data_IF_465947099785
#
_entry.id   IF_465947099785
#
_cell.length_a   1.000
_cell.length_b   1.000
_cell.length_c   1.000
_cell.angle_alpha   90.00
_cell.angle_beta   90.00
_cell.angle_gamma   90.00
#
_symmetry.space_group_name_H-M   'P 1'
#
loop_
_entity.id
_entity.type
_entity.pdbx_description
1 polymer ?
#
# COMPACT_ATOMS: atom_id res chain seq x y z
N UNK A 1 -34.59 -12.15 15.16
CA UNK A 1 -33.49 -12.37 15.08
C UNK A 1 -32.64 -11.12 14.94
N UNK A 2 -33.07 -9.96 14.45
CA UNK A 2 -32.87 -8.56 14.43
C UNK A 2 -32.08 -7.95 15.76
N UNK A 3 -32.28 -8.42 16.30
CA UNK A 3 -31.68 -8.31 18.38
C UNK A 3 -30.53 -9.54 18.93
N UNK A 4 -30.27 -10.73 18.19
CA UNK A 4 -29.55 -11.38 18.30
C UNK A 4 -27.64 -11.08 18.38
N UNK A 5 -27.37 -10.62 19.54
CA UNK A 5 -26.06 -9.77 19.52
C UNK A 5 -25.00 -10.93 19.70
N UNK A 6 -23.83 -10.93 18.49
CA UNK A 6 -22.42 -11.70 18.47
C UNK A 6 -21.16 -11.23 18.99
N UNK A 7 -20.47 -11.61 19.38
CA UNK A 7 -18.93 -11.57 19.39
C UNK A 7 -17.85 -11.96 18.61
N UNK A 8 -16.89 -11.08 18.28
CA UNK A 8 -15.93 -11.32 17.13
C UNK A 8 -14.88 -12.62 17.32
N UNK A 9 -15.59 -13.62 16.75
CA UNK A 9 -14.39 -14.75 17.29
C UNK A 9 -12.86 -14.45 17.79
N UNK A 10 -12.18 -15.09 18.70
CA UNK A 10 -10.67 -14.29 19.31
C UNK A 10 -9.73 -15.36 18.15
N UNK A 11 -9.70 -15.47 17.42
CA UNK A 11 -9.29 -16.04 15.97
C UNK A 11 -9.68 -15.76 14.68
N UNK A 12 -9.77 -14.37 14.80
CA UNK A 12 -10.22 -13.91 13.52
C UNK A 12 -9.01 -12.68 13.78
N UNK A 13 -8.11 -12.77 12.28
CA UNK A 13 -6.80 -12.04 12.14
C UNK A 13 -7.58 -11.12 11.15
N UNK A 14 -6.65 -9.87 11.45
CA UNK A 14 -7.11 -8.75 10.50
C UNK A 14 -5.46 -8.59 9.69
N UNK A 15 -5.28 -8.30 8.72
CA UNK A 15 -4.29 -7.53 7.80
C UNK A 15 -5.11 -6.01 7.52
N UNK A 16 -4.25 -5.16 7.31
CA UNK A 16 -4.59 -3.88 6.97
C UNK A 16 -3.93 -4.11 5.30
N UNK A 17 -4.60 -3.44 4.34
CA UNK A 17 -3.93 -3.18 3.10
C UNK A 17 -4.28 -1.86 2.40
N UNK A 18 -3.07 -1.27 1.53
CA UNK A 18 -3.12 -0.36 0.91
C UNK A 18 -3.05 -0.99 -0.95
N UNK A 19 -4.14 -0.55 -1.39
CA UNK A 19 -4.10 -1.02 -3.06
C UNK A 19 -3.63 -2.22 -2.93
N UNK A 20 -4.20 -3.36 -1.91
CA UNK A 20 -4.11 -4.84 -1.76
C UNK A 20 -2.74 -5.04 -1.05
N UNK A 21 -1.97 -4.28 -0.95
CA UNK A 21 -0.60 -4.54 0.31
C UNK A 21 -0.67 -4.46 1.56
N UNK A 22 -0.03 -5.45 1.75
CA UNK A 22 -0.20 -5.78 3.07
C UNK A 22 0.46 -3.93 3.57
N UNK A 23 -0.21 -3.40 4.69
CA UNK A 23 0.02 -1.97 4.84
C UNK A 23 0.85 -1.92 5.64
N UNK A 24 1.63 -0.59 5.80
CA UNK A 24 3.14 -0.44 7.08
C UNK A 24 3.49 0.76 6.65
N UNK A 25 4.07 1.42 7.92
CA UNK A 25 3.94 3.28 7.75
C UNK A 25 4.52 3.24 6.44
N UNK A 26 5.43 2.89 5.22
CA UNK A 26 5.82 3.52 3.70
C UNK A 26 4.93 3.42 2.96
N UNK A 27 3.82 2.55 3.14
CA UNK A 27 2.97 2.72 2.15
C UNK A 27 1.53 3.41 2.66
N UNK A 28 1.72 4.22 4.07
CA UNK A 28 0.80 4.76 4.40
C UNK A 28 1.09 6.45 4.05
N UNK A 29 2.42 6.30 4.34
CA UNK A 29 3.13 7.71 3.51
C UNK A 29 2.89 7.79 2.33
N UNK A 30 2.10 9.24 1.35
CA UNK A 30 1.92 9.46 -0.09
C UNK A 30 3.30 9.28 -0.84
N UNK A 31 4.50 10.24 -0.47
CA UNK A 31 5.78 9.84 -1.18
C UNK A 31 5.73 8.30 -1.12
N UNK A 32 6.15 7.77 -0.06
CA UNK A 32 7.00 6.80 -0.08
C UNK A 32 6.32 5.37 -0.42
N UNK A 33 4.58 5.39 -0.30
CA UNK A 33 3.89 4.67 -1.03
C UNK A 33 4.35 4.57 -2.91
N UNK A 34 4.57 5.56 -3.55
CA UNK A 34 4.56 5.92 -4.92
C UNK A 34 5.92 5.42 -4.86
N UNK A 35 6.66 5.37 -4.22
CA UNK A 35 8.37 4.80 -4.35
C UNK A 35 7.96 3.26 -4.53
N UNK A 36 7.34 2.46 -3.45
CA UNK A 36 7.50 0.72 -3.05
C UNK A 36 6.16 0.73 -4.36
N UNK A 37 5.31 2.24 -4.66
CA UNK A 37 4.74 0.83 -6.34
C UNK A 37 5.18 1.10 -7.35
N UNK A 38 6.41 2.17 -7.57
CA UNK A 38 6.84 2.45 -8.91
C UNK A 38 8.09 1.11 -8.97
N UNK A 39 8.69 0.99 -7.90
CA UNK A 39 10.02 0.53 -7.27
C UNK A 39 10.06 -0.91 -7.07
N UNK A 40 9.14 -1.44 -6.51
CA UNK A 40 8.97 -2.61 -5.81
C UNK A 40 7.82 -3.55 -5.82
N UNK A 41 6.22 -2.54 -5.88
CA UNK A 41 5.46 -3.89 -6.41
C UNK A 41 5.13 -4.02 -8.00
N UNK A 42 5.48 -3.15 -8.43
CA UNK A 42 5.18 -3.45 -10.30
C UNK A 42 6.08 -3.83 -10.55
N UNK A 43 7.74 -3.91 -10.12
CA UNK A 43 9.12 -4.94 -10.45
C UNK A 43 8.63 -6.02 -10.39
N UNK A 44 8.19 -6.42 -8.92
CA UNK A 44 8.09 -7.67 -8.28
C UNK A 44 6.96 -8.78 -8.96
N UNK A 45 5.59 -7.90 -9.74
CA UNK A 45 4.91 -8.63 -10.30
C UNK A 45 4.73 -9.12 -11.40
N UNK A 46 5.65 -7.70 -12.14
CA UNK A 46 6.71 -8.14 -13.43
C UNK A 46 7.49 -9.52 -13.67
N UNK A 47 8.01 -9.16 -12.58
CA UNK A 47 9.27 -10.28 -12.15
C UNK A 47 8.45 -12.01 -12.59
N UNK A 48 7.60 -12.26 -11.52
CA UNK A 48 6.39 -13.26 -11.48
C UNK A 48 5.72 -13.67 -12.80
N UNK A 49 5.50 -12.79 -12.73
CA UNK A 49 4.79 -12.72 -14.99
C UNK A 49 5.44 -13.58 -15.80
N UNK A 50 7.29 -13.14 -15.71
CA UNK A 50 7.85 -13.61 -16.76
C UNK A 50 8.38 -14.35 -16.15
N UNK A 51 8.53 -14.50 -14.68
CA UNK A 51 9.18 -16.20 -14.34
C UNK A 51 8.25 -16.61 -13.00
N UNK A 52 7.24 -17.03 -12.73
CA UNK A 52 6.72 -17.62 -11.94
C UNK A 52 6.96 -18.57 -10.99
N UNK A 53 7.76 -19.65 -12.11
CA UNK A 53 8.35 -21.01 -11.44
C UNK A 53 9.84 -20.63 -10.69
N UNK A 54 10.06 -19.62 -10.96
CA UNK A 54 11.73 -18.71 -10.28
C UNK A 54 10.83 -18.23 -8.94
N UNK A 55 10.21 -17.80 -8.71
CA UNK A 55 8.94 -16.96 -7.76
C UNK A 55 8.82 -18.48 -6.74
N UNK A 56 8.24 -20.19 -7.22
CA UNK A 56 7.78 -20.95 -6.39
C UNK A 56 8.78 -21.35 -6.20
N UNK A 57 10.04 -21.47 -6.74
CA UNK A 57 11.58 -22.39 -6.24
C UNK A 57 12.03 -21.43 -5.33
N UNK A 58 12.18 -20.10 -5.23
CA UNK A 58 12.85 -19.61 -4.01
C UNK A 58 12.01 -19.86 -2.75
N UNK A 59 10.96 -19.60 -3.19
CA UNK A 59 10.25 -20.01 -1.60
C UNK A 59 10.32 -20.86 -0.85
N UNK A 60 10.71 -22.40 -1.47
CA UNK A 60 11.16 -23.40 -0.87
C UNK A 60 12.10 -23.13 0.04
N UNK A 61 13.63 -22.59 -0.38
CA UNK A 61 14.05 -22.34 0.56
C UNK A 61 14.09 -20.95 1.92
N UNK A 62 14.35 -21.63 2.70
CA UNK A 62 13.97 -20.82 4.33
C UNK A 62 14.65 -19.43 4.41
N UNK A 63 15.80 -19.76 3.66
CA UNK A 63 17.00 -18.27 3.48
C UNK A 63 16.80 -16.92 2.46
N UNK A 64 15.86 -17.31 1.09
CA UNK A 64 14.97 -16.49 0.67
C UNK A 64 13.33 -16.03 0.74
N UNK A 65 13.01 -16.82 2.34
CA UNK A 65 11.69 -15.70 2.75
C UNK A 65 12.07 -14.44 3.20
N UNK A 66 11.30 -13.10 2.71
CA UNK A 66 11.27 -11.77 2.93
C UNK A 66 12.08 -11.15 1.90
N UNK A 67 12.87 -11.95 0.80
CA UNK A 67 12.61 -11.51 -0.71
C UNK A 67 12.14 -11.17 -1.60
N UNK A 68 11.97 -10.61 -2.91
CA UNK A 68 11.17 -10.20 -3.65
C UNK A 68 10.70 -11.77 -4.49
N UNK A 69 9.79 -12.07 -3.61
CA UNK A 69 9.10 -12.81 -4.61
C UNK A 69 8.17 -13.01 -3.79
N UNK A 70 7.11 -13.29 -5.12
CA UNK A 70 5.71 -13.29 -4.90
C UNK A 70 5.32 -14.63 -3.84
N UNK A 71 4.38 -14.92 -3.09
CA UNK A 71 3.89 -16.47 -2.57
C UNK A 71 2.67 -16.65 -3.71
N UNK A 72 2.59 -17.23 -4.34
CA UNK A 72 1.42 -16.97 -5.31
C UNK A 72 1.91 -19.07 -6.08
N UNK A 73 0.88 -19.18 -6.05
CA UNK A 73 0.89 -20.33 -7.33
C UNK A 73 1.11 -20.01 -8.53
N UNK A 74 2.29 -20.64 -9.56
CA UNK A 74 2.18 -20.62 -10.73
C UNK A 74 1.54 -20.19 -11.92
N UNK A 75 0.43 -20.77 -11.65
CA UNK A 75 -0.89 -20.80 -12.47
C UNK A 75 -1.94 -19.29 -12.57
N UNK A 76 -1.46 -18.89 -11.32
CA UNK A 76 -2.23 -17.58 -10.87
C UNK A 76 -1.53 -16.33 -11.99
N UNK A 77 -0.65 -16.11 -12.79
CA UNK A 77 0.12 -15.32 -13.82
C UNK A 77 -1.57 -14.56 -14.08
N UNK A 78 -2.27 -14.78 -14.69
CA UNK A 78 -3.46 -14.45 -15.04
C UNK A 78 -3.83 -13.19 -14.38
N UNK A 79 -4.08 -13.35 -12.90
CA UNK A 79 -4.58 -12.60 -12.10
C UNK A 79 -3.64 -11.60 -11.82
N UNK A 80 -2.16 -11.67 -11.35
CA UNK A 80 -1.38 -10.91 -11.36
C UNK A 80 -1.29 -9.66 -12.57
N UNK A 81 -1.40 -10.57 -14.08
CA UNK A 81 -1.17 -9.34 -15.14
C UNK A 81 -2.18 -8.77 -15.05
N UNK A 82 -3.89 -9.19 -14.58
CA UNK A 82 -4.82 -7.89 -14.62
C UNK A 82 -5.04 -7.22 -13.40
N UNK A 83 -4.33 -7.24 -12.26
CA UNK A 83 -3.41 -6.84 -11.18
C UNK A 83 -2.72 -5.55 -11.76
N UNK A 84 -1.54 -5.93 -12.02
CA UNK A 84 -0.67 -4.98 -12.72
C UNK A 84 -1.09 -4.11 -13.86
N UNK A 85 -2.77 -4.53 -14.82
CA UNK A 85 -3.07 -3.43 -15.66
C UNK A 85 -3.75 -2.52 -14.88
N UNK A 86 -4.43 -3.02 -14.19
CA UNK A 86 -5.53 -1.75 -12.91
C UNK A 86 -4.92 -1.15 -12.69
N UNK A 87 -3.35 -1.37 -12.09
CA UNK A 87 -2.47 -0.69 -11.26
C UNK A 87 -1.63 0.30 -11.95
N UNK A 88 -1.35 0.38 -12.93
CA UNK A 88 -0.75 0.63 -14.03
C UNK A 88 -1.51 2.07 -14.22
N UNK A 89 -3.41 1.36 -14.83
CA UNK A 89 -4.02 2.68 -14.85
C UNK A 89 -4.63 3.54 -14.10
N UNK A 90 -4.97 3.29 -13.09
CA UNK A 90 -5.36 3.44 -12.15
C UNK A 90 -4.20 4.34 -11.00
N UNK A 91 -3.23 4.18 -11.52
CA UNK A 91 -1.75 4.68 -10.05
C UNK A 91 -1.49 5.39 -10.75
N UNK A 92 -1.87 5.69 -11.94
CA UNK A 92 -0.72 6.23 -13.12
C UNK A 92 0.02 7.85 -13.03
N UNK A 93 -0.95 8.41 -11.72
CA UNK A 93 -0.15 9.72 -11.08
C UNK A 93 0.68 9.38 -9.84
N UNK A 94 0.61 8.17 -9.19
CA UNK A 94 1.18 7.98 -8.53
C UNK A 94 2.75 7.56 -8.97
N UNK A 95 2.76 6.73 -10.21
CA UNK A 95 3.74 6.30 -11.09
C UNK A 95 4.67 7.38 -11.44
N UNK A 96 3.71 8.46 -11.89
CA UNK A 96 4.03 9.72 -12.38
C UNK A 96 5.10 9.97 -11.65
N UNK A 97 4.25 11.16 -10.04
CA UNK A 97 4.88 11.34 -8.83
C UNK A 97 6.50 10.59 -8.24
N UNK A 98 6.64 9.28 -8.63
CA UNK A 98 7.78 8.45 -8.64
C UNK A 98 8.78 9.04 -9.82
N UNK A 99 8.66 9.22 -10.95
CA UNK A 99 9.45 9.33 -12.11
C UNK A 99 10.05 11.07 -11.79
N UNK A 100 8.69 11.65 -11.43
CA UNK A 100 8.96 13.50 -11.09
C UNK A 100 10.26 13.23 -9.98
N UNK A 101 9.94 12.46 -9.00
CA UNK A 101 10.98 12.50 -7.31
C UNK A 101 11.94 12.42 -8.02
N UNK A 102 12.50 11.04 -8.79
CA UNK A 102 13.53 10.94 -9.28
C UNK A 102 14.22 11.94 -10.42
N UNK A 103 13.88 12.59 -11.31
CA UNK A 103 14.08 13.61 -12.16
C UNK A 103 13.96 15.15 -11.38
N UNK A 104 13.94 15.09 -10.64
CA UNK A 104 14.08 16.14 -9.56
C UNK A 104 14.97 16.30 -9.22
N UNK A 105 15.34 15.35 -8.12
CA UNK A 105 16.66 14.76 -7.69
C UNK A 105 18.03 14.72 -8.69
N UNK A 106 17.87 14.16 -9.69
CA UNK A 106 18.70 14.48 -10.99
C UNK A 106 19.33 16.06 -11.02
N UNK A 107 17.98 16.93 -11.14
CA UNK A 107 17.97 18.00 -11.75
C UNK A 107 18.77 18.70 -10.38
N UNK A 108 18.37 18.63 -9.13
CA UNK A 108 19.30 19.48 -8.19
C UNK A 108 20.27 19.12 -8.42
N UNK A 109 21.14 17.74 -8.33
CA UNK A 109 22.63 17.29 -7.78
C UNK A 109 23.23 17.63 -8.78
N UNK A 110 22.95 17.90 -10.54
CA UNK A 110 23.44 18.10 -11.23
C UNK A 110 23.48 20.20 -11.13
N UNK A 111 22.84 20.25 -10.93
CA UNK A 111 22.47 22.04 -11.23
C UNK A 111 22.86 23.14 -9.90
N UNK A 112 22.61 22.66 -8.23
CA UNK A 112 22.34 23.01 -7.65
C UNK A 112 24.17 22.99 -6.63
N UNK A 113 24.60 24.05 -7.03
CA UNK A 113 26.09 24.29 -6.79
C UNK A 113 26.68 25.16 -5.73
N UNK A 114 25.95 25.52 -4.60
CA UNK A 114 25.94 26.31 -3.77
C UNK A 114 24.75 27.72 -3.96
N UNK A 115 25.01 28.25 -4.81
CA UNK A 115 24.17 29.49 -5.11
C UNK A 115 22.54 29.42 -4.62
N UNK A 116 21.87 30.43 -4.66
CA UNK A 116 20.23 30.56 -4.28
C UNK A 116 20.10 29.24 -5.23
N UNK A 117 19.18 28.45 -4.40
CA UNK A 117 18.30 27.29 -5.01
C UNK A 117 16.66 28.03 -5.98
N UNK A 118 16.72 29.39 -5.53
CA UNK A 118 15.50 30.14 -5.61
C UNK A 118 14.86 29.76 -7.33
N UNK A 119 15.77 30.20 -8.18
CA UNK A 119 15.96 29.81 -9.62
C UNK A 119 15.50 27.97 -10.10
N UNK A 120 15.79 27.19 -9.18
CA UNK A 120 15.55 25.81 -9.84
C UNK A 120 13.74 25.91 -9.32
N UNK A 121 13.43 26.39 -8.75
CA UNK A 121 11.40 26.20 -8.56
C UNK A 121 10.94 26.24 -9.35
N UNK A 122 11.28 27.35 -10.72
CA UNK A 122 10.82 26.78 -12.15
C UNK A 122 11.00 25.49 -12.94
N UNK A 123 12.18 24.71 -12.32
CA UNK A 123 12.54 23.07 -13.04
C UNK A 123 11.78 22.23 -12.34
N UNK A 124 11.32 22.62 -10.96
CA UNK A 124 10.04 21.30 -9.85
C UNK A 124 9.45 20.93 -11.70
N UNK A 125 9.33 19.24 -11.44
CA UNK A 125 8.10 19.05 -12.35
C UNK A 125 6.84 19.05 -11.38
N UNK A 126 5.72 19.58 -12.35
CA UNK A 126 4.20 20.12 -12.33
C UNK A 126 3.66 19.24 -11.13
N UNK A 127 4.16 17.69 -11.17
CA UNK A 127 3.18 16.70 -10.37
C UNK A 127 3.96 17.44 -8.38
N UNK A 128 5.31 17.97 -8.57
CA UNK A 128 5.97 18.14 -7.16
C UNK A 128 5.70 19.48 -6.81
N UNK A 129 5.02 20.48 -7.71
CA UNK A 129 5.36 21.78 -7.36
C UNK A 129 4.33 22.17 -5.92
N UNK A 130 4.44 22.97 -5.14
CA UNK A 130 3.84 22.82 -3.66
C UNK A 130 3.91 21.92 -3.06
N UNK A 131 4.49 21.14 -3.59
CA UNK A 131 4.67 19.65 -2.53
C UNK A 131 5.83 19.71 -1.99
N UNK A 132 7.40 20.45 -2.48
CA UNK A 132 8.44 20.02 -1.97
C UNK A 132 9.19 21.52 -1.89
N UNK A 133 10.52 21.46 -0.86
CA UNK A 133 10.83 22.62 -0.49
C UNK A 133 12.62 21.97 -0.90
N UNK A 134 13.57 22.85 -1.95
CA UNK A 134 14.16 22.62 -2.11
C UNK A 134 15.26 23.55 -0.97
N UNK A 135 16.24 22.49 -0.61
CA UNK A 135 17.89 22.99 0.98
C UNK A 135 19.25 22.50 0.03
N UNK A 136 19.99 22.86 1.22
CA UNK A 136 21.38 22.38 1.20
C UNK A 136 21.50 22.18 2.62
N UNK A 137 21.93 20.67 2.73
CA UNK A 137 22.01 19.79 4.02
C UNK A 137 23.05 21.02 4.46
N UNK A 138 23.86 20.51 5.82
CA UNK A 138 25.24 21.06 6.74
C UNK A 138 26.56 21.02 6.15
N UNK A 139 26.45 20.05 4.80
CA UNK A 139 27.63 20.14 4.08
C UNK A 139 27.46 21.06 2.89
N UNK A 140 26.51 21.16 2.56
CA UNK A 140 25.74 22.25 1.08
C UNK A 140 25.54 21.50 0.24
N UNK A 141 25.53 19.90 0.35
CA UNK A 141 24.66 19.00 -0.60
C UNK A 141 22.70 19.32 -0.84
N UNK A 142 22.65 19.74 -2.07
CA UNK A 142 21.60 19.96 -2.16
C UNK A 142 20.24 18.54 -2.15
N UNK A 143 19.10 19.06 -1.14
CA UNK A 143 18.22 17.75 -1.29
C UNK A 143 17.44 18.04 -1.61
N UNK A 144 15.71 17.80 -1.48
CA UNK A 144 14.53 17.74 -1.59
C UNK A 144 13.52 17.76 0.17
N UNK A 145 13.19 18.58 0.55
CA UNK A 145 12.34 17.84 1.63
C UNK A 145 10.83 17.92 0.88
N UNK A 146 9.80 17.12 1.71
CA UNK A 146 7.99 16.92 1.45
C UNK A 146 7.53 17.49 1.83
N UNK A 147 6.31 18.36 1.53
CA UNK A 147 5.79 19.37 2.64
C UNK A 147 4.60 18.01 2.47
N UNK A 148 4.56 17.41 4.25
CA UNK A 148 3.62 15.81 4.13
C UNK A 148 2.53 16.00 4.21
N UNK A 149 2.44 17.33 5.17
CA UNK A 149 1.11 17.76 5.20
C UNK A 149 0.12 18.30 4.14
N UNK A 150 1.06 18.72 3.15
CA UNK A 150 -0.07 18.89 1.55
C UNK A 150 0.04 17.56 0.90
N UNK A 151 0.94 16.67 0.78
CA UNK A 151 0.71 15.34 0.28
C UNK A 151 -0.43 14.69 0.42
N UNK A 152 -1.12 14.53 2.22
CA UNK A 152 -1.54 13.96 2.61
C UNK A 152 -3.01 14.85 2.60
N UNK A 153 -3.11 16.07 2.20
CA UNK A 153 -4.47 16.70 1.79
C UNK A 153 -4.39 16.52 0.01
N UNK A 154 -3.47 15.84 -0.81
CA UNK A 154 -3.73 16.15 -2.11
C UNK A 154 -3.91 14.39 -2.36
N UNK A 155 -4.47 14.29 -3.95
CA UNK A 155 -4.68 13.07 -4.74
C UNK A 155 -3.62 12.06 -4.56
N UNK A 156 -2.40 12.09 -4.16
CA UNK A 156 -1.26 10.97 -3.24
C UNK A 156 -1.92 10.04 -2.14
N UNK A 157 -2.87 10.95 -1.44
CA UNK A 157 -3.35 10.30 -0.02
C UNK A 157 -5.01 9.51 -0.29
N UNK A 158 -4.49 8.53 -1.17
CA UNK A 158 -6.52 7.96 -1.11
C UNK A 158 -6.48 7.04 -0.34
N UNK A 159 -7.46 7.66 0.56
CA UNK A 159 -7.93 6.84 1.73
C UNK A 159 -9.40 5.60 0.98
N UNK A 160 -9.97 5.43 -0.33
CA UNK A 160 -10.18 4.73 -1.06
C UNK A 160 -9.35 3.22 -1.16
N UNK A 161 -8.21 3.74 -1.18
CA UNK A 161 -7.36 2.41 -1.46
C UNK A 161 -7.14 1.08 0.04
N UNK A 162 -7.57 2.24 1.11
CA UNK A 162 -6.98 1.16 2.58
C UNK A 162 -8.79 0.26 2.41
N UNK A 163 -8.12 -0.89 2.63
CA UNK A 163 -8.81 -1.87 3.14
C UNK A 163 -8.21 -2.91 4.43
N UNK A 164 -9.52 -3.51 4.57
CA UNK A 164 -9.28 -4.41 5.62
C UNK A 164 -9.26 -5.89 5.19
N UNK A 165 -8.55 -6.79 5.35
CA UNK A 165 -8.92 -8.55 4.92
C UNK A 165 -8.81 -9.26 6.38
N UNK A 166 -10.06 -9.71 6.78
CA UNK A 166 -10.31 -10.61 7.63
C UNK A 166 -10.32 -12.15 7.29
N UNK A 167 -9.74 -12.95 7.94
CA UNK A 167 -9.63 -14.49 8.14
C UNK A 167 -9.46 -15.08 9.92
N UNK A 168 -9.76 -16.69 9.49
CA UNK A 168 -9.66 -17.44 10.72
C UNK A 168 -8.18 -17.85 10.82
N UNK A 169 -7.67 -17.84 12.06
CA UNK A 169 -6.05 -18.12 12.15
C UNK A 169 -6.94 -19.68 13.00
N UNK A 170 -5.49 -20.87 12.45
CA UNK A 170 -5.45 -22.10 13.47
C UNK A 170 -4.31 -22.30 13.46
N UNK A 171 -3.37 -21.63 13.13
CA UNK A 171 -2.07 -21.89 13.52
C UNK A 171 -1.06 -20.34 14.10
N UNK A 172 -0.26 -20.56 15.16
CA UNK A 172 1.07 -19.86 15.59
C UNK A 172 1.30 -18.96 14.48
N UNK A 173 1.57 -20.37 13.28
CA UNK A 173 3.02 -19.90 11.85
C UNK A 173 2.17 -18.81 11.16
N UNK A 174 3.06 -17.62 10.92
CA UNK A 174 2.68 -16.41 10.05
C UNK A 174 3.61 -16.16 8.97
N UNK A 175 3.15 -16.53 7.65
CA UNK A 175 4.32 -16.34 7.05
C UNK A 175 4.48 -14.76 6.42
N UNK A 176 5.25 -14.94 5.51
CA UNK A 176 5.67 -13.37 5.30
C UNK A 176 5.34 -12.48 4.37
N UNK A 177 4.70 -11.30 4.69
CA UNK A 177 3.71 -10.82 3.86
C UNK A 177 3.60 -9.74 3.44
N UNK A 178 4.96 -8.85 3.24
CA UNK A 178 5.20 -7.80 2.61
C UNK A 178 5.22 -8.01 0.91
N UNK A 179 5.60 -9.26 1.01
CA UNK A 179 5.85 -9.13 -0.70
C UNK A 179 5.23 -9.98 -1.72
N UNK A 180 3.84 -10.44 -0.89
CA UNK A 180 2.61 -10.75 -1.60
C UNK A 180 1.30 -9.73 -2.08
N UNK A 181 0.64 -9.16 -2.71
CA UNK A 181 -0.81 -8.34 -2.75
C UNK A 181 -1.88 -9.59 -2.47
N UNK A 182 -2.94 -9.24 -1.61
CA UNK A 182 -4.14 -9.94 -2.12
C UNK A 182 -5.06 -9.80 -3.35
N UNK A 183 -5.58 -11.31 -2.67
CA UNK A 183 -6.36 -11.56 -4.31
C UNK A 183 -7.79 -11.90 -3.52
N UNK A 184 -8.97 -11.98 -4.46
CA UNK A 184 -10.22 -12.54 -3.50
C UNK A 184 -9.95 -13.62 -3.90
N UNK A 185 -10.73 -14.43 -2.67
CA UNK A 185 -11.01 -15.67 -2.22
C UNK A 185 -12.00 -16.01 -1.02
N UNK A 186 -12.39 -17.30 -1.07
CA UNK A 186 -13.20 -17.66 -0.38
C UNK A 186 -12.97 -18.12 0.98
N UNK A 187 -12.31 -17.68 1.06
CA UNK A 187 -11.39 -18.00 3.29
C UNK A 187 -10.89 -16.87 3.84
N UNK A 188 -11.43 -15.79 3.02
CA UNK A 188 -10.54 -14.22 3.19
C UNK A 188 -11.93 -13.01 2.93
N UNK A 189 -12.46 -12.39 4.02
CA UNK A 189 -12.99 -11.02 3.69
C UNK A 189 -12.65 -10.00 3.23
N UNK A 190 -12.31 -9.58 2.41
CA UNK A 190 -11.68 -8.90 2.04
C UNK A 190 -13.10 -7.09 1.89
N UNK A 191 -12.76 -5.78 2.82
CA UNK A 191 -13.79 -5.07 3.20
C UNK A 191 -12.96 -3.75 2.71
N UNK A 192 -13.11 -2.83 1.80
CA UNK A 192 -12.70 -1.72 1.41
C UNK A 192 -13.21 -0.29 2.42
N UNK A 193 -12.29 -0.22 2.61
CA UNK A 193 -13.27 0.83 4.18
C UNK A 193 -11.24 1.48 4.86
N UNK A 194 -11.76 3.01 4.93
CA UNK A 194 -10.64 4.22 5.54
C UNK A 194 -10.13 3.16 7.18
N UNK A 195 -8.99 3.79 7.27
CA UNK A 195 -8.68 2.87 8.68
C UNK A 195 -8.96 3.40 9.71
N UNK A 196 -9.19 4.74 9.80
CA UNK A 196 -9.59 5.46 10.67
C UNK A 196 -11.03 5.67 11.09
N UNK A 197 -11.84 4.42 9.72
CA UNK A 197 -13.56 4.51 9.78
C UNK A 197 -13.95 4.07 11.49
N UNK A 198 -14.53 4.16 12.08
CA UNK A 198 -15.45 3.78 13.13
C UNK A 198 -16.09 2.71 13.14
N UNK A 199 -16.60 2.06 12.26
CA UNK A 199 -16.56 1.04 11.93
C UNK A 199 -15.58 -0.23 12.45
N UNK A 200 -14.34 -0.10 11.97
CA UNK A 200 -13.01 -0.77 12.14
C UNK A 200 -13.06 -1.34 14.26
N UNK A 201 -13.26 0.03 14.78
CA UNK A 201 -13.12 0.14 15.95
C UNK A 201 -14.43 -0.89 16.75
N UNK A 202 -15.45 -0.40 16.06
CA UNK A 202 -16.66 -1.55 16.73
C UNK A 202 -16.31 -2.46 16.32
N UNK A 203 -15.84 -3.20 15.38
CA UNK A 203 -15.61 -4.67 14.64
C UNK A 203 -15.04 -5.07 15.77
N UNK A 204 -13.57 -4.64 16.35
CA UNK A 204 -12.69 -5.15 17.12
C UNK A 204 -13.18 -4.92 18.98
N UNK A 205 -14.30 -3.78 19.00
CA UNK A 205 -14.88 -3.86 20.22
C UNK A 205 -15.50 -5.05 20.64
N UNK A 206 -16.32 -5.84 19.12
CA UNK A 206 -17.36 -7.05 19.59
C UNK A 206 -16.01 -8.15 20.28
N UNK A 207 -15.03 -7.96 20.50
CA UNK A 207 -14.06 -9.34 21.14
C UNK A 207 -14.04 -8.82 22.71
N UNK A 208 -14.99 -8.27 23.20
CA UNK A 208 -15.39 -7.92 24.42
C UNK A 208 -16.81 -7.27 24.64
N UNK A 209 -17.18 -7.00 23.77
CA UNK A 209 -18.61 -6.65 23.76
C UNK A 209 -19.61 -6.68 22.41
N UNK A 210 -20.67 -7.70 23.02
CA UNK A 210 -21.26 -8.41 21.80
C UNK A 210 -22.58 -6.81 21.22
N UNK A 211 -22.82 -7.29 19.96
CA UNK A 211 -23.53 -6.15 19.05
C UNK A 211 -24.20 -7.04 17.75
N UNK A 212 -25.46 -6.05 17.54
CA UNK A 212 -26.10 -7.20 16.86
C UNK A 212 -25.11 -7.02 15.23
N UNK A 213 -25.41 -8.37 14.60
CA UNK A 213 -24.88 -8.46 13.66
C UNK A 213 -25.16 -6.98 12.12
N UNK A 214 -26.14 -6.96 12.01
CA UNK A 214 -27.09 -5.96 11.06
C UNK A 214 -26.32 -4.50 11.62
N UNK A 215 -25.93 -4.02 12.84
CA UNK A 215 -25.35 -2.91 13.10
C UNK A 215 -23.82 -3.35 12.69
N UNK A 216 -23.46 -4.01 13.17
CA UNK A 216 -21.88 -4.31 12.85
C UNK A 216 -21.64 -3.92 11.11
N UNK A 217 -22.59 -4.82 10.22
CA UNK A 217 -22.46 -4.84 8.69
C UNK A 217 -22.67 -2.91 8.11
N UNK A 218 -23.63 -2.14 8.54
CA UNK A 218 -24.09 -0.97 8.83
C UNK A 218 -22.56 -0.33 8.53
N UNK A 219 -22.09 -0.09 10.16
CA UNK A 219 -20.52 0.05 10.45
C UNK A 219 -19.61 0.28 9.65
N UNK A 220 -19.47 -1.37 8.86
CA UNK A 220 -18.25 -1.28 8.27
C UNK A 220 -19.09 -1.40 6.57
N UNK A 221 -19.92 -0.96 6.32
CA UNK A 221 -20.98 -0.49 4.79
C UNK A 221 -20.96 -1.74 3.91
N UNK A 222 -21.45 -2.95 4.56
CA UNK A 222 -21.40 -4.36 4.16
C UNK A 222 -22.38 -4.43 3.42
N UNK A 223 -22.94 -4.66 2.11
CA UNK A 223 -24.18 -5.11 1.25
C UNK A 223 -24.69 -6.38 1.63
N UNK A 224 -25.68 -6.52 1.54
CA UNK A 224 -26.43 -7.93 1.17
C UNK A 224 -25.81 -8.24 0.23
N UNK A 225 -25.33 -9.73 0.54
CA UNK A 225 -25.14 -10.51 -0.53
C UNK A 225 -25.89 -11.78 -0.48
#
# INVERSE_FOLDING_TARGET
MKDQKYYLKPNVQMEPLVNRWYAWPHLVAPATAAMNLANLHLKVMRSFISAPQVHAAALKKPSMRGGPFLDLDPGRVGEVKSLVERTCKEQAHMIGFAEAVKSLNETISNEATGPSLEPLYEKVPDLLKGYVELVYDLNNNPSVRFLERLLYKSQYYDETLQAIELSLIDSDYRPFVFSTPRFDDEKHVLINIPFKRNGVDELFKMRHTPAPFDFIKQELSLEDR
#
